data_IF_699265393900
#
_entry.id   IF_699265393900
#
_cell.length_a   1.000
_cell.length_b   1.000
_cell.length_c   1.000
_cell.angle_alpha   90.00
_cell.angle_beta   90.00
_cell.angle_gamma   90.00
#
_symmetry.space_group_name_H-M   'P 1'
#
loop_
_entity.id
_entity.type
_entity.pdbx_description
1 polymer ?
#
# COMPACT_ATOMS: atom_id res chain seq x y z
N UNK A 1 63.24 13.33 6.67
CA UNK A 1 62.61 12.92 5.27
C UNK A 1 61.32 11.58 5.51
N UNK A 2 61.78 10.80 6.48
CA UNK A 2 60.12 9.84 7.48
C UNK A 2 59.36 10.62 7.64
N UNK A 3 59.16 11.73 8.79
CA UNK A 3 58.19 12.41 9.07
C UNK A 3 57.77 12.77 7.86
N UNK A 4 58.12 13.73 7.09
CA UNK A 4 57.82 14.32 6.00
C UNK A 4 56.65 13.33 5.02
N UNK A 5 57.12 12.31 4.86
CA UNK A 5 56.36 11.00 4.14
C UNK A 5 55.15 10.56 4.90
N UNK A 6 55.23 10.87 6.01
CA UNK A 6 54.55 10.15 7.50
C UNK A 6 53.14 11.34 7.41
N UNK A 7 53.35 12.85 7.30
CA UNK A 7 52.83 13.75 7.27
C UNK A 7 51.92 13.80 5.92
N UNK A 8 52.61 13.38 4.48
CA UNK A 8 52.17 13.48 3.41
C UNK A 8 51.24 12.55 3.27
N UNK A 9 51.37 11.40 3.52
CA UNK A 9 50.40 10.02 3.75
C UNK A 9 48.96 10.35 4.46
N UNK A 10 49.28 10.92 5.78
CA UNK A 10 47.99 11.23 6.26
C UNK A 10 46.85 12.74 6.10
N UNK A 11 47.67 13.42 5.72
CA UNK A 11 47.09 14.32 4.69
C UNK A 11 46.82 13.69 3.46
N UNK A 12 46.66 12.79 2.73
CA UNK A 12 46.11 12.69 1.57
C UNK A 12 45.42 11.08 2.28
N UNK A 13 45.31 10.51 3.13
CA UNK A 13 44.33 9.90 3.59
C UNK A 13 43.26 10.72 4.15
N UNK A 14 42.91 11.85 4.73
CA UNK A 14 42.36 13.00 5.52
C UNK A 14 41.46 13.48 4.41
N UNK A 15 42.17 13.74 3.02
CA UNK A 15 41.64 13.86 1.78
C UNK A 15 40.66 13.22 1.29
N UNK A 16 41.37 12.06 1.01
CA UNK A 16 40.12 10.91 0.86
C UNK A 16 38.83 10.48 1.66
N UNK A 17 38.96 11.14 2.70
CA UNK A 17 37.84 11.09 3.86
C UNK A 17 36.70 12.30 3.67
N UNK A 18 37.23 13.03 2.91
CA UNK A 18 36.73 14.12 3.01
C UNK A 18 35.68 14.18 1.21
N UNK A 19 36.27 13.33 0.54
CA UNK A 19 35.25 12.49 -0.80
C UNK A 19 34.60 11.81 -0.56
N UNK A 20 34.17 11.32 0.94
CA UNK A 20 32.60 10.61 0.78
C UNK A 20 31.78 11.58 0.18
N UNK A 21 31.18 11.14 -0.70
CA UNK A 21 29.96 11.43 -1.36
C UNK A 21 29.15 11.83 -0.15
N UNK A 22 28.79 12.59 0.30
CA UNK A 22 27.75 12.92 1.41
C UNK A 22 26.27 13.35 0.56
N UNK A 23 25.85 11.87 0.23
CA UNK A 23 24.52 11.43 -0.26
C UNK A 23 23.28 11.82 0.63
N UNK A 24 23.83 12.71 1.77
CA UNK A 24 22.36 13.16 2.39
C UNK A 24 22.14 14.87 2.70
N UNK A 25 20.92 14.77 1.86
CA UNK A 25 20.51 16.35 2.05
C UNK A 25 20.69 16.82 3.51
N UNK A 26 21.15 18.24 3.32
CA UNK A 26 20.85 19.35 4.08
C UNK A 26 20.21 19.96 4.13
N UNK A 27 19.30 20.12 3.33
CA UNK A 27 18.04 21.33 3.15
C UNK A 27 17.34 20.90 4.14
N UNK A 28 16.61 21.94 4.70
CA UNK A 28 16.20 22.08 5.87
C UNK A 28 14.69 22.01 5.40
N UNK A 29 14.18 22.54 4.54
CA UNK A 29 12.61 22.28 4.61
C UNK A 29 12.31 21.16 3.75
N UNK A 30 13.23 19.73 3.51
CA UNK A 30 13.48 18.51 3.26
C UNK A 30 13.25 17.75 4.50
N UNK A 31 14.24 18.25 5.19
CA UNK A 31 14.10 17.35 6.64
C UNK A 31 13.31 17.79 7.58
N UNK A 32 12.59 19.26 7.27
CA UNK A 32 11.29 19.23 8.03
C UNK A 32 9.87 18.67 7.46
N UNK A 33 10.15 18.31 6.10
CA UNK A 33 8.91 17.29 5.58
C UNK A 33 9.14 16.21 6.12
N UNK A 34 10.45 15.21 5.89
CA UNK A 34 10.64 13.95 6.64
C UNK A 34 10.57 13.96 7.98
N UNK A 35 10.28 15.16 8.89
CA UNK A 35 9.56 15.33 10.00
C UNK A 35 8.33 14.68 10.34
N UNK A 36 7.75 15.12 9.43
CA UNK A 36 5.95 15.18 9.28
C UNK A 36 5.40 13.69 8.73
N UNK A 37 6.27 13.36 7.60
CA UNK A 37 5.68 12.08 7.42
C UNK A 37 4.94 10.69 8.31
N UNK A 38 5.52 11.24 9.66
CA UNK A 38 4.93 9.96 9.97
C UNK A 38 3.69 10.24 10.90
N UNK A 39 3.04 11.78 10.89
CA UNK A 39 2.22 12.23 11.88
C UNK A 39 1.66 12.92 11.47
N UNK A 40 1.53 14.02 9.94
CA UNK A 40 1.09 14.70 9.23
C UNK A 40 1.57 14.19 7.63
N UNK A 41 0.93 13.15 6.82
CA UNK A 41 1.45 12.96 5.62
C UNK A 41 0.94 14.05 4.46
N UNK A 42 -0.18 14.01 4.76
CA UNK A 42 -1.24 15.42 4.07
C UNK A 42 -0.14 16.57 3.83
N UNK A 43 0.03 17.25 5.16
CA UNK A 43 0.57 18.31 5.11
C UNK A 43 2.53 17.86 4.61
N UNK A 44 2.83 17.22 4.49
CA UNK A 44 3.78 16.81 4.08
C UNK A 44 4.07 16.64 2.85
N UNK A 45 3.24 16.18 1.94
CA UNK A 45 2.92 15.88 0.64
C UNK A 45 1.99 17.48 0.26
N UNK A 46 1.74 18.54 1.06
CA UNK A 46 1.60 19.58 0.37
C UNK A 46 2.52 20.43 0.40
N UNK A 47 2.95 20.50 1.42
CA UNK A 47 4.53 20.99 1.52
C UNK A 47 5.28 20.92 -0.02
N UNK A 48 5.73 19.16 -0.09
CA UNK A 48 6.46 18.92 -1.71
C UNK A 48 5.64 19.55 -2.50
N UNK A 49 4.38 19.52 -2.91
CA UNK A 49 3.86 19.94 -4.11
C UNK A 49 3.80 21.24 -4.25
N UNK A 50 4.30 22.50 -3.12
CA UNK A 50 4.45 23.32 -3.52
C UNK A 50 5.81 23.95 -3.62
N UNK A 51 6.70 23.27 -4.21
CA UNK A 51 8.03 23.09 -4.12
C UNK A 51 8.04 23.53 -5.97
N UNK A 52 8.09 25.40 -6.03
CA UNK A 52 8.40 25.80 -7.10
C UNK A 52 9.04 25.07 -8.45
N UNK A 53 10.61 25.19 -8.13
CA UNK A 53 11.55 25.06 -8.96
C UNK A 53 12.15 23.95 -8.31
N UNK A 54 11.93 22.73 -9.26
CA UNK A 54 12.37 21.38 -8.62
C UNK A 54 13.87 21.44 -9.28
N UNK A 55 13.70 22.14 -10.52
CA UNK A 55 14.47 21.93 -11.44
C UNK A 55 16.18 22.64 -10.96
N UNK A 56 15.92 23.67 -9.87
CA UNK A 56 16.72 23.66 -9.48
C UNK A 56 17.65 23.99 -8.17
N UNK A 57 17.26 22.41 -8.08
CA UNK A 57 17.40 21.99 -6.95
C UNK A 57 18.83 21.14 -6.82
N UNK A 58 19.79 20.89 -6.09
CA UNK A 58 20.89 20.33 -6.27
C UNK A 58 20.56 18.81 -6.01
N UNK A 59 21.35 18.12 -6.74
CA UNK A 59 21.08 16.76 -7.56
C UNK A 59 20.55 15.98 -6.22
N UNK A 60 21.32 15.98 -5.11
CA UNK A 60 21.36 15.59 -3.65
C UNK A 60 20.13 15.51 -2.91
N UNK A 61 19.49 16.96 -3.35
CA UNK A 61 18.23 17.36 -2.33
C UNK A 61 16.91 16.81 -3.63
N UNK A 62 17.75 16.98 -4.38
CA UNK A 62 16.19 15.91 -5.42
C UNK A 62 15.99 14.99 -5.95
N UNK A 63 16.90 13.87 -5.38
CA UNK A 63 16.66 12.59 -5.33
C UNK A 63 16.26 12.57 -3.80
N UNK A 64 16.69 13.05 -3.05
CA UNK A 64 15.69 13.09 -1.34
C UNK A 64 14.47 13.61 -1.41
N UNK A 65 13.77 14.50 -2.46
CA UNK A 65 12.37 14.70 -2.52
C UNK A 65 12.08 13.57 -3.29
N UNK A 66 12.34 12.90 -4.13
CA UNK A 66 11.88 12.06 -5.17
C UNK A 66 11.39 10.69 -3.62
N UNK A 67 12.15 10.31 -2.89
CA UNK A 67 12.05 9.71 -1.88
C UNK A 67 10.64 10.04 -0.86
N UNK A 68 11.07 11.21 -0.31
CA UNK A 68 9.89 12.09 0.47
C UNK A 68 8.50 12.23 -0.28
N UNK A 69 8.57 12.26 -1.52
CA UNK A 69 7.41 12.53 -2.39
C UNK A 69 6.57 11.17 -2.59
N UNK A 70 7.66 9.99 -2.90
CA UNK A 70 7.11 8.36 -3.06
C UNK A 70 5.83 8.42 -1.27
N UNK A 71 6.99 8.17 -0.58
CA UNK A 71 6.38 8.15 1.15
C UNK A 71 5.50 9.08 1.37
N UNK A 72 5.43 10.14 1.15
CA UNK A 72 4.08 11.36 1.38
C UNK A 72 2.86 10.75 0.52
N UNK A 73 3.16 10.55 -0.92
CA UNK A 73 1.97 10.05 -1.65
C UNK A 73 1.42 8.64 -1.84
N UNK A 74 2.39 7.69 -0.66
CA UNK A 74 1.83 6.40 -0.27
C UNK A 74 1.06 6.11 1.02
N UNK A 75 1.57 7.25 1.78
CA UNK A 75 0.68 7.35 3.04
C UNK A 75 -0.16 8.21 2.88
N UNK A 76 -0.61 9.13 1.72
CA UNK A 76 -2.00 9.66 1.33
C UNK A 76 -3.04 8.37 0.47
N UNK A 77 -2.38 7.30 0.54
CA UNK A 77 -3.32 6.47 -0.52
C UNK A 77 -3.08 6.94 -2.15
N UNK A 78 -2.75 7.24 -2.31
CA UNK A 78 -2.40 8.29 -3.77
C UNK A 78 -1.54 7.53 -4.52
N UNK A 79 -1.95 7.10 -5.92
CA UNK A 79 -1.20 6.86 -7.19
C UNK A 79 0.39 7.10 -6.84
N UNK A 80 0.97 6.11 -7.07
CA UNK A 80 2.11 6.89 -7.05
C UNK A 80 2.86 6.99 -8.90
N UNK A 81 2.31 6.31 -9.32
CA UNK A 81 2.90 6.53 -10.95
C UNK A 81 3.02 8.08 -11.09
N UNK A 82 2.63 9.37 -10.93
CA UNK A 82 3.21 10.65 -10.60
C UNK A 82 4.69 10.79 -10.14
N UNK A 83 5.09 9.34 -9.77
CA UNK A 83 6.25 9.73 -9.09
C UNK A 83 7.74 8.88 -9.60
N UNK A 84 6.91 8.47 -10.77
CA UNK A 84 7.75 7.28 -11.08
C UNK A 84 9.30 7.76 -11.90
N UNK A 85 9.24 8.87 -12.98
CA UNK A 85 10.30 9.81 -13.37
C UNK A 85 11.27 10.06 -12.12
N UNK A 86 11.03 10.62 -10.97
CA UNK A 86 11.59 10.66 -9.94
C UNK A 86 12.19 9.79 -9.16
N UNK A 87 11.39 8.69 -9.35
CA UNK A 87 12.18 7.51 -8.89
C UNK A 87 12.97 6.78 -9.19
N UNK A 88 13.27 6.83 -10.92
CA UNK A 88 14.18 6.60 -11.23
C UNK A 88 15.14 7.09 -11.50
N UNK A 89 15.02 8.85 -11.29
CA UNK A 89 16.32 10.09 -11.08
C UNK A 89 16.88 9.40 -9.70
N UNK A 90 16.28 9.37 -8.43
CA UNK A 90 16.60 8.62 -7.30
C UNK A 90 17.75 7.66 -7.45
N UNK A 91 17.06 6.59 -8.06
CA UNK A 91 17.86 5.03 -8.69
C UNK A 91 19.08 5.03 -9.38
N UNK A 92 19.28 6.39 -10.34
CA UNK A 92 20.30 6.52 -10.99
C UNK A 92 21.19 6.91 -9.87
N UNK A 93 20.13 8.31 -9.24
CA UNK A 93 21.76 8.93 -8.07
C UNK A 93 22.42 8.27 -7.11
N UNK A 94 21.34 7.37 -6.04
CA UNK A 94 21.71 6.24 -5.43
C UNK A 94 23.03 5.61 -5.63
N UNK A 95 24.06 5.00 -5.36
CA UNK A 95 24.36 4.20 -5.52
C UNK A 95 24.26 2.89 -4.59
N UNK A 96 24.70 1.85 -4.98
CA UNK A 96 24.15 0.21 -4.58
C UNK A 96 24.01 0.18 -3.16
N UNK A 97 25.22 0.83 -2.74
CA UNK A 97 25.97 0.61 -1.22
C UNK A 97 24.95 1.34 -0.39
N UNK A 98 24.51 2.25 -1.34
CA UNK A 98 23.70 3.74 -0.34
C UNK A 98 22.26 3.59 -0.03
N UNK A 99 21.85 3.44 1.57
CA UNK A 99 20.46 3.03 2.17
C UNK A 99 19.79 3.75 1.44
N UNK A 100 19.83 4.60 0.95
CA UNK A 100 18.20 5.46 0.44
C UNK A 100 18.03 4.81 -1.47
N UNK A 101 18.96 4.04 -1.73
CA UNK A 101 18.62 3.39 -2.86
C UNK A 101 17.81 1.85 -2.47
N UNK A 102 17.92 1.47 -1.31
CA UNK A 102 16.77 0.78 -0.83
C UNK A 102 15.65 1.04 -0.81
N UNK A 103 15.12 2.34 -0.45
CA UNK A 103 14.12 3.05 -0.31
C UNK A 103 13.42 3.34 -1.66
N UNK A 104 13.99 4.04 -2.39
CA UNK A 104 13.86 3.95 -4.07
C UNK A 104 13.63 2.74 -4.87
N UNK A 105 14.19 1.48 -4.26
CA UNK A 105 13.75 0.05 -4.84
C UNK A 105 12.39 -0.22 -4.28
N UNK A 106 11.84 0.18 -2.88
CA UNK A 106 11.27 -0.51 -2.20
C UNK A 106 9.63 0.68 -3.07
N UNK A 107 9.92 1.96 -2.91
CA UNK A 107 9.11 2.51 -3.46
C UNK A 107 8.45 2.38 -5.24
N UNK A 108 9.72 1.93 -5.98
CA UNK A 108 9.72 1.44 -7.28
C UNK A 108 9.05 0.32 -7.76
N UNK A 109 8.94 -0.83 -6.67
CA UNK A 109 8.56 -1.92 -6.39
C UNK A 109 7.31 -1.66 -5.97
N UNK A 110 6.28 -0.65 -5.31
CA UNK A 110 5.62 -0.55 -5.18
C UNK A 110 4.77 0.07 -5.77
N UNK A 111 5.28 0.93 -7.08
CA UNK A 111 4.70 1.86 -8.00
C UNK A 111 4.53 0.57 -8.72
N UNK A 112 5.06 -0.61 -9.80
CA UNK A 112 5.34 -1.74 -10.65
C UNK A 112 4.17 -2.48 -10.02
N UNK A 113 3.64 -2.97 -8.81
CA UNK A 113 2.25 -3.83 -8.05
C UNK A 113 1.41 -2.86 -8.59
N UNK A 114 1.36 -1.30 -8.33
CA UNK A 114 0.05 -0.91 -8.65
C UNK A 114 -0.47 -0.11 -9.88
N UNK A 115 0.63 -1.25 -10.86
CA UNK A 115 0.48 -1.02 -12.27
C UNK A 115 0.52 -2.83 -12.58
N UNK A 116 -0.03 -3.77 -11.72
CA UNK A 116 -0.01 -4.94 -11.81
C UNK A 116 0.91 -5.49 -12.71
N UNK A 117 2.69 -5.22 -11.98
CA UNK A 117 3.58 -6.02 -12.82
C UNK A 117 4.16 -6.41 -10.97
N UNK A 118 3.74 -7.84 -10.62
CA UNK A 118 3.92 -7.91 -9.27
C UNK A 118 5.94 -9.06 -9.44
N UNK A 119 5.84 -9.40 -10.43
CA UNK A 119 7.15 -9.60 -10.54
C UNK A 119 7.89 -8.92 -10.57
N UNK A 120 7.98 -7.48 -11.08
CA UNK A 120 9.11 -6.30 -11.23
C UNK A 120 8.86 -6.13 -10.04
N UNK A 121 7.91 -6.02 -9.64
CA UNK A 121 7.57 -5.62 -7.85
C UNK A 121 8.35 -6.04 -6.73
N UNK A 122 8.64 -7.45 -6.84
CA UNK A 122 9.07 -8.77 -6.66
C UNK A 122 10.51 -8.40 -6.67
N UNK A 123 10.88 -8.34 -7.65
CA UNK A 123 12.95 -8.14 -7.97
C UNK A 123 13.58 -6.74 -7.35
N UNK A 124 12.48 -5.99 -7.64
CA UNK A 124 13.11 -4.54 -7.12
C UNK A 124 12.70 -4.66 -5.11
N UNK A 125 11.77 -5.84 -4.74
CA UNK A 125 12.30 -5.55 -3.42
C UNK A 125 13.34 -6.35 -2.95
N UNK A 126 13.45 -7.12 -3.61
CA UNK A 126 14.53 -8.61 -3.61
C UNK A 126 15.73 -7.76 -3.71
N UNK A 127 15.89 -6.76 -4.51
CA UNK A 127 17.24 -5.84 -4.43
C UNK A 127 17.24 -4.75 -3.71
N UNK A 128 16.12 -4.67 -2.79
CA UNK A 128 16.34 -3.51 -1.67
C UNK A 128 16.51 -4.42 -0.61
N UNK A 129 15.91 -5.48 -0.23
CA UNK A 129 16.52 -6.49 0.86
C UNK A 129 17.93 -6.23 0.72
N UNK A 130 18.65 -6.73 -0.69
CA UNK A 130 20.27 -7.00 -0.75
C UNK A 130 20.78 -5.82 -0.11
N UNK A 131 20.63 -4.39 -0.79
CA UNK A 131 21.30 -3.51 -0.32
C UNK A 131 20.83 -3.10 1.32
N UNK A 132 19.78 -3.72 1.60
CA UNK A 132 19.59 -3.45 3.04
C UNK A 132 20.55 -4.36 4.11
N UNK A 133 21.65 -5.39 3.26
CA UNK A 133 22.21 -6.14 4.11
C UNK A 133 23.57 -5.43 4.78
N UNK A 134 23.82 -4.13 4.49
CA UNK A 134 24.64 -3.23 4.87
C UNK A 134 24.05 -2.34 6.32
N UNK A 135 22.98 -2.56 5.96
CA UNK A 135 22.36 -1.29 7.19
C UNK A 135 21.41 -2.70 7.66
N UNK A 136 21.66 -3.06 8.92
CA UNK A 136 20.77 -4.56 9.81
C UNK A 136 20.05 -3.62 10.87
N UNK A 137 20.20 -2.03 10.94
CA UNK A 137 19.62 -1.52 11.65
C UNK A 137 18.28 -1.05 11.48
N UNK A 138 18.08 -0.93 9.78
CA UNK A 138 16.89 -0.49 8.95
C UNK A 138 15.43 -1.60 9.10
N UNK A 139 15.20 -2.16 10.12
CA UNK A 139 14.44 -2.25 10.78
C UNK A 139 13.13 -2.03 10.21
N UNK A 140 12.67 -0.93 9.85
CA UNK A 140 11.34 -0.16 9.80
C UNK A 140 11.55 -0.38 8.08
N UNK A 141 12.22 -0.49 7.27
CA UNK A 141 12.27 -0.45 5.80
C UNK A 141 12.72 -2.21 5.46
N UNK A 142 13.09 -3.40 5.87
CA UNK A 142 12.97 -4.30 6.35
C UNK A 142 11.32 -4.53 6.12
N UNK A 143 10.81 -4.20 7.49
CA UNK A 143 9.68 -5.15 7.68
C UNK A 143 8.41 -4.50 6.55
N UNK A 144 8.85 -3.38 6.05
CA UNK A 144 7.78 -2.95 4.89
C UNK A 144 8.01 -3.73 3.86
N UNK A 145 9.10 -4.24 3.23
CA UNK A 145 9.62 -5.14 1.86
C UNK A 145 9.07 -6.08 2.39
N UNK A 146 9.19 -7.01 3.67
CA UNK A 146 8.84 -8.19 3.53
C UNK A 146 7.43 -8.41 4.07
N UNK A 147 6.88 -7.43 4.15
CA UNK A 147 5.08 -7.32 4.17
C UNK A 147 4.60 -7.06 2.61
N UNK A 148 4.89 -5.98 1.78
CA UNK A 148 4.61 -6.04 0.48
C UNK A 148 4.91 -7.64 -0.28
N UNK A 149 6.32 -7.59 -0.36
CA UNK A 149 6.48 -9.16 -0.52
C UNK A 149 5.82 -10.33 -0.26
N UNK A 150 5.23 -10.63 0.82
CA UNK A 150 4.34 -11.50 1.12
C UNK A 150 3.08 -11.26 0.97
N UNK A 151 2.53 -10.99 0.29
CA UNK A 151 1.25 -10.41 -0.25
C UNK A 151 1.29 -10.31 -1.55
N UNK A 152 2.28 -10.07 -2.42
CA UNK A 152 2.71 -10.39 -3.81
C UNK A 152 2.84 -11.58 -4.33
N UNK A 153 3.95 -12.35 -3.26
CA UNK A 153 3.26 -14.09 -3.65
C UNK A 153 2.40 -14.76 -3.11
N UNK A 154 1.38 -14.29 -2.33
CA UNK A 154 0.34 -14.90 -1.91
C UNK A 154 -1.13 -14.32 -3.47
N UNK A 155 -0.75 -13.50 -4.07
CA UNK A 155 -0.82 -12.61 -5.26
C UNK A 155 -0.98 -13.63 -6.56
N UNK A 156 0.48 -13.98 -6.55
CA UNK A 156 0.89 -14.98 -7.64
C UNK A 156 0.58 -16.44 -7.07
N UNK A 157 -0.23 -16.64 -5.92
CA UNK A 157 -0.59 -18.28 -5.63
C UNK A 157 0.64 -18.67 -4.89
N UNK A 158 1.64 -18.42 -4.54
CA UNK A 158 2.86 -18.60 -3.90
C UNK A 158 2.60 -19.17 -2.33
N UNK A 159 1.58 -19.50 -1.79
CA UNK A 159 0.68 -19.45 -0.57
C UNK A 159 2.22 -19.59 0.56
N UNK A 160 2.90 -20.69 0.55
CA UNK A 160 3.87 -21.09 1.23
C UNK A 160 5.22 -20.57 1.41
N UNK A 161 5.77 -19.73 -0.09
CA UNK A 161 6.22 -18.38 0.60
C UNK A 161 5.86 -17.37 1.16
N UNK A 162 4.75 -17.08 0.23
CA UNK A 162 3.80 -15.73 1.03
C UNK A 162 3.79 -16.15 2.59
N UNK A 163 3.56 -16.93 3.25
CA UNK A 163 3.59 -17.29 5.00
C UNK A 163 4.87 -17.19 5.21
N UNK A 164 6.29 -17.97 4.83
CA UNK A 164 7.42 -17.47 4.96
C UNK A 164 8.01 -16.14 5.26
N UNK A 165 7.52 -15.53 4.25
CA UNK A 165 8.10 -14.00 4.48
C UNK A 165 7.57 -13.39 5.07
N UNK A 166 5.71 -13.10 5.04
CA UNK A 166 4.70 -12.32 6.43
C UNK A 166 5.44 -13.00 7.81
N UNK A 167 5.89 -14.28 8.05
CA UNK A 167 6.74 -14.41 9.44
C UNK A 167 7.96 -13.35 9.41
N UNK A 168 8.77 -13.23 8.11
CA UNK A 168 9.65 -12.61 8.71
C UNK A 168 9.30 -10.95 8.58
N UNK A 169 8.24 -10.65 8.25
CA UNK A 169 7.77 -9.14 8.61
C UNK A 169 7.29 -9.44 10.04
N UNK A 170 6.51 -10.00 10.40
CA UNK A 170 6.54 -10.27 11.86
C UNK A 170 7.76 -10.17 12.86
N UNK A 171 8.86 -11.03 12.52
CA UNK A 171 9.83 -10.61 13.45
C UNK A 171 9.89 -8.94 13.62
N UNK A 172 10.16 -8.82 12.71
CA UNK A 172 10.55 -7.03 12.18
C UNK A 172 9.23 -6.35 13.07
N UNK A 173 8.13 -6.37 13.51
CA UNK A 173 7.14 -5.60 14.01
C UNK A 173 7.57 -5.46 15.19
N UNK A 174 7.23 -3.86 15.56
CA UNK A 174 8.11 -3.47 16.83
C UNK A 174 6.73 -2.69 17.64
N UNK A 175 5.99 -2.59 16.66
CA UNK A 175 4.87 -2.07 17.26
C UNK A 175 3.02 -2.46 17.27
N UNK A 176 2.46 -1.98 17.97
CA UNK A 176 0.88 -3.17 17.83
C UNK A 176 0.66 -2.86 16.61
N UNK A 177 0.45 -1.56 15.94
CA UNK A 177 0.28 -1.55 14.71
C UNK A 177 0.22 -2.66 13.70
N UNK A 178 2.11 -2.70 13.75
CA UNK A 178 2.90 -3.31 12.91
C UNK A 178 2.25 -4.66 12.74
N UNK A 179 1.98 -4.67 14.16
CA UNK A 179 1.92 -6.76 14.57
C UNK A 179 0.51 -6.82 14.00
N UNK A 180 -0.24 -6.01 14.20
CA UNK A 180 -1.76 -5.96 13.18
C UNK A 180 -1.78 -6.42 11.86
N UNK A 181 -1.23 -5.62 11.38
CA UNK A 181 -0.63 -5.61 9.65
C UNK A 181 -0.48 -7.05 9.28
N UNK A 182 0.54 -7.44 10.51
CA UNK A 182 1.45 -8.85 10.10
C UNK A 182 0.52 -9.73 9.78
N UNK A 183 -0.21 -9.57 11.54
CA UNK A 183 -1.46 -10.98 11.37
C UNK A 183 -2.59 -10.49 10.16
N UNK A 184 -3.11 -9.44 10.17
CA UNK A 184 -3.86 -9.29 8.79
C UNK A 184 -3.13 -10.41 7.51
N UNK A 185 -2.35 -10.13 7.30
CA UNK A 185 -1.61 -10.20 5.79
C UNK A 185 -1.68 -11.97 6.07
N UNK A 186 -1.03 -12.01 7.19
CA UNK A 186 -0.99 -14.20 7.30
C UNK A 186 -2.82 -14.22 6.86
N UNK A 187 -3.22 -13.79 8.29
CA UNK A 187 -5.00 -13.69 7.91
C UNK A 187 -5.27 -13.96 6.39
N UNK A 188 -4.66 -12.70 5.53
CA UNK A 188 -5.53 -12.95 4.06
C UNK A 188 -4.90 -13.74 3.27
N UNK A 189 -3.66 -14.19 3.51
CA UNK A 189 -2.87 -15.77 2.86
C UNK A 189 -3.86 -16.98 3.23
N UNK A 190 -4.06 -16.85 4.29
CA UNK A 190 -4.63 -17.88 4.84
C UNK A 190 -6.21 -18.20 3.82
N UNK A 191 -6.90 -17.23 3.81
CA UNK A 191 -8.09 -16.95 3.31
C UNK A 191 -7.80 -17.16 1.81
N UNK A 192 -6.91 -16.49 1.01
CA UNK A 192 -7.36 -17.08 -0.16
C UNK A 192 -6.88 -18.50 -0.86
N UNK A 193 -6.13 -19.40 0.04
CA UNK A 193 -6.00 -21.22 0.34
C UNK A 193 -7.22 -22.08 0.93
N UNK A 194 -8.05 -20.91 1.20
CA UNK A 194 -9.29 -21.10 1.70
C UNK A 194 -9.55 -21.68 2.81
N UNK A 195 -8.60 -21.75 4.02
CA UNK A 195 -8.00 -22.02 5.47
C UNK A 195 -8.73 -21.40 6.17
N UNK A 196 -9.93 -21.75 6.10
CA UNK A 196 -11.00 -20.65 6.99
C UNK A 196 -10.70 -20.38 8.67
N UNK A 197 -10.08 -22.01 9.15
CA UNK A 197 -10.23 -21.56 10.69
C UNK A 197 -8.46 -20.75 10.85
N UNK A 198 -7.61 -20.84 10.12
CA UNK A 198 -6.26 -20.20 9.97
C UNK A 198 -6.44 -18.88 9.64
N UNK A 199 -7.51 -18.73 8.65
CA UNK A 199 -7.97 -17.26 8.45
C UNK A 199 -8.19 -16.29 9.43
N UNK A 200 -9.21 -17.16 9.81
CA UNK A 200 -10.64 -16.41 11.14
C UNK A 200 -9.05 -16.15 12.32
N UNK A 201 -8.17 -17.23 12.83
CA UNK A 201 -7.55 -17.00 14.06
C UNK A 201 -6.65 -15.87 13.58
N UNK A 202 -6.17 -16.01 12.43
CA UNK A 202 -4.93 -14.43 12.49
C UNK A 202 -5.76 -13.07 12.21
N UNK A 203 -6.92 -13.20 11.70
CA UNK A 203 -7.78 -12.16 11.74
C UNK A 203 -8.61 -11.52 13.05
N UNK A 204 -8.58 -12.54 13.95
CA UNK A 204 -8.66 -12.18 15.30
C UNK A 204 -7.56 -12.05 16.13
N UNK A 205 -6.40 -12.37 15.12
CA UNK A 205 -5.14 -11.69 16.43
C UNK A 205 -4.64 -10.18 15.93
N UNK A 206 -5.34 -9.97 14.45
CA UNK A 206 -4.83 -8.67 14.19
C UNK A 206 -5.98 -7.39 14.67
N UNK A 207 -7.12 -8.07 14.93
CA UNK A 207 -7.96 -6.89 15.52
C UNK A 207 -7.66 -7.26 17.19
N UNK A 208 -7.29 -8.25 18.05
CA UNK A 208 -6.45 -7.60 19.33
C UNK A 208 -5.44 -6.61 19.38
N UNK A 209 -4.26 -7.06 18.54
CA UNK A 209 -3.10 -5.78 18.28
C UNK A 209 -3.64 -4.23 17.49
N UNK A 210 -4.95 -4.73 17.06
CA UNK A 210 -5.17 -3.04 16.19
C UNK A 210 -6.02 -2.33 17.90
N UNK A 211 -6.48 -3.41 18.84
CA UNK A 211 -6.88 -2.31 19.43
C UNK A 211 -6.00 -2.08 20.39
N UNK A 212 -4.75 -2.81 20.61
CA UNK A 212 -3.60 -2.08 21.59
C UNK A 212 -3.21 -1.15 21.11
N UNK A 213 -3.12 -0.70 19.66
CA UNK A 213 -2.51 0.19 18.65
C UNK A 213 -2.79 1.24 19.24
N UNK A 214 -4.87 1.83 19.42
CA UNK A 214 -5.19 2.62 19.55
C UNK A 214 -5.86 3.48 18.69
N UNK A 215 -5.05 2.74 17.21
CA UNK A 215 -5.00 3.57 16.25
C UNK A 215 -6.85 3.09 14.96
N UNK A 216 -7.51 3.80 15.18
CA UNK A 216 -8.97 3.90 15.05
C UNK A 216 -9.03 3.16 13.58
N UNK A 217 -8.03 3.73 13.19
CA UNK A 217 -8.39 3.08 11.07
C UNK A 217 -8.16 1.79 11.26
N UNK A 218 -6.96 1.34 12.00
CA UNK A 218 -6.46 0.12 12.18
C UNK A 218 -7.33 -0.71 12.82
N UNK A 219 -8.33 -0.34 13.90
CA UNK A 219 -9.35 -0.89 14.17
C UNK A 219 -10.16 -1.22 13.21
N UNK A 220 -11.00 -0.24 12.73
CA UNK A 220 -11.91 -0.30 11.90
C UNK A 220 -11.43 -1.24 10.66
N UNK A 221 -10.39 -1.15 10.28
CA UNK A 221 -10.37 -2.41 8.81
C UNK A 221 -10.44 -3.33 9.64
N UNK A 222 -9.60 -3.52 10.77
CA UNK A 222 -9.43 -4.93 11.27
C UNK A 222 -10.70 -5.80 11.56
N UNK A 223 -11.98 -5.03 12.30
CA UNK A 223 -13.02 -5.69 12.35
C UNK A 223 -13.94 -5.97 10.93
N UNK A 224 -13.25 -4.66 9.61
CA UNK A 224 -14.32 -4.96 8.43
C UNK A 224 -13.41 -6.80 8.13
N UNK A 225 -12.32 -6.12 7.95
CA UNK A 225 -11.85 -7.70 7.40
C UNK A 225 -12.51 -9.00 8.40
N UNK A 226 -12.46 -8.61 9.23
CA UNK A 226 -12.98 -10.03 10.20
C UNK A 226 -14.49 -10.50 10.10
N UNK A 227 -15.49 -9.06 9.63
CA UNK A 227 -16.71 -9.09 9.03
C UNK A 227 -16.39 -9.88 7.73
N UNK A 228 -15.57 -9.47 6.96
CA UNK A 228 -15.56 -10.31 5.27
C UNK A 228 -15.51 -11.77 5.94
N UNK A 229 -14.16 -12.26 6.25
CA UNK A 229 -13.75 -13.50 6.56
C UNK A 229 -15.28 -14.39 7.58
N UNK A 230 -15.84 -14.25 8.09
CA UNK A 230 -17.12 -14.69 8.53
C UNK A 230 -18.39 -14.29 7.79
N UNK A 231 -18.66 -13.29 6.88
CA UNK A 231 -19.63 -13.51 6.14
C UNK A 231 -19.01 -14.67 4.52
N UNK A 232 -18.15 -14.68 4.14
CA UNK A 232 -17.89 -15.83 3.38
C UNK A 232 -17.77 -16.82 3.43
N UNK A 233 -17.42 -17.10 5.26
CA UNK A 233 -17.71 -18.66 5.60
C UNK A 233 -19.15 -18.91 6.20
N UNK A 234 -20.05 -18.11 5.63
CA UNK A 234 -21.25 -18.39 6.12
C UNK A 234 -21.65 -18.03 7.59
N UNK A 235 -20.63 -17.17 8.26
CA UNK A 235 -20.96 -17.26 9.95
C UNK A 235 -21.72 -15.72 9.69
N UNK A 236 -22.69 -15.80 9.29
CA UNK A 236 -23.46 -14.49 9.30
C UNK A 236 -23.83 -13.56 10.30
N UNK A 237 -23.57 -14.57 11.85
CA UNK A 237 -23.64 -13.77 12.83
C UNK A 237 -22.89 -12.98 13.60
N UNK A 238 -21.51 -13.73 13.17
CA UNK A 238 -20.37 -13.04 13.97
C UNK A 238 -20.01 -12.05 12.58
N UNK A 239 -20.45 -12.08 11.47
CA UNK A 239 -20.37 -11.29 10.20
C UNK A 239 -20.40 -9.92 10.74
N UNK A 240 -22.25 -10.08 11.00
CA UNK A 240 -23.21 -8.69 11.39
C UNK A 240 -22.80 -7.93 12.70
N UNK A 241 -21.98 -8.75 13.87
CA UNK A 241 -21.34 -8.53 15.31
C UNK A 241 -20.05 -7.12 14.47
N UNK A 242 -19.30 -7.54 13.99
CA UNK A 242 -18.21 -6.88 13.06
C UNK A 242 -18.47 -5.65 12.78
N UNK A 243 -19.36 -6.08 11.55
CA UNK A 243 -20.37 -4.92 10.90
C UNK A 243 -20.74 -4.06 11.43
N UNK A 244 -21.12 -3.86 12.57
CA UNK A 244 -22.20 -3.26 13.37
C UNK A 244 -20.95 -2.41 14.48
N UNK A 245 -20.10 -3.04 14.89
CA UNK A 245 -18.77 -2.68 15.53
C UNK A 245 -18.06 -1.24 14.58
N UNK A 246 -18.06 -1.62 13.24
CA UNK A 246 -17.68 -0.69 12.34
C UNK A 246 -18.53 0.33 12.62
N UNK A 247 -19.86 0.12 12.51
CA UNK A 247 -20.78 1.27 11.50
C UNK A 247 -21.33 2.26 12.82
N UNK A 248 -20.70 1.80 14.26
CA UNK A 248 -21.08 2.75 15.08
C UNK A 248 -19.74 3.79 15.57
N UNK A 249 -18.39 3.13 14.63
CA UNK A 249 -17.25 3.80 15.22
C UNK A 249 -16.67 4.86 13.74
N UNK A 250 -17.69 4.47 12.54
CA UNK A 250 -16.99 5.56 11.63
C UNK A 250 -17.91 6.63 11.53
N UNK A 251 -17.55 7.61 11.12
CA UNK A 251 -17.94 9.27 10.72
C UNK A 251 -18.32 9.28 9.81
N UNK A 252 -19.46 9.87 9.00
CA UNK A 252 -19.88 9.88 7.92
C UNK A 252 -19.18 10.69 6.51
N UNK A 253 -18.33 11.32 6.91
CA UNK A 253 -17.04 12.22 5.97
C UNK A 253 -16.06 11.10 5.34
N UNK A 254 -15.91 9.96 5.36
CA UNK A 254 -14.96 9.78 4.17
C UNK A 254 -14.95 8.53 3.40
N UNK A 255 -14.88 8.88 2.23
CA UNK A 255 -15.03 7.91 0.61
C UNK A 255 -14.24 6.69 1.46
N UNK A 256 -13.28 6.86 2.25
CA UNK A 256 -12.62 5.19 2.64
C UNK A 256 -13.98 4.21 2.94
N UNK A 257 -15.10 4.69 3.52
CA UNK A 257 -15.93 3.33 4.05
C UNK A 257 -16.83 2.74 3.02
N UNK A 258 -16.68 3.03 1.27
CA UNK A 258 -17.74 2.92 0.75
C UNK A 258 -17.41 1.00 0.78
N UNK A 259 -16.47 0.60 0.99
CA UNK A 259 -16.40 -0.74 0.96
C UNK A 259 -17.02 -1.54 2.28
N UNK A 260 -17.12 -0.55 3.59
CA UNK A 260 -17.65 -0.90 4.44
C UNK A 260 -19.52 -1.51 4.41
N UNK A 261 -19.54 -0.37 3.85
CA UNK A 261 -21.06 0.16 3.25
C UNK A 261 -21.50 -0.92 2.62
N UNK A 262 -20.90 -1.44 1.54
CA UNK A 262 -20.94 -2.35 0.58
C UNK A 262 -21.16 -4.01 1.53
N UNK A 263 -20.33 -4.37 2.03
CA UNK A 263 -20.16 -5.29 2.84
C UNK A 263 -21.27 -5.38 3.95
N UNK A 264 -21.28 -4.10 4.51
CA UNK A 264 -22.75 -4.48 5.34
C UNK A 264 -23.87 -4.33 4.57
N UNK A 265 -24.59 -4.05 3.57
CA UNK A 265 -25.63 -3.74 2.55
C UNK A 265 -25.71 -5.43 2.07
N UNK A 266 -24.68 -6.36 1.57
CA UNK A 266 -24.64 -7.36 0.67
C UNK A 266 -24.98 -8.24 2.58
N UNK A 267 -23.83 -8.34 3.04
CA UNK A 267 -24.88 -8.91 4.81
C UNK A 267 -26.40 -9.03 5.00
N UNK A 268 -27.32 -7.98 4.82
CA UNK A 268 -28.57 -7.35 5.17
C UNK A 268 -29.04 -8.38 3.98
N UNK A 269 -28.61 -8.40 2.21
CA UNK A 269 -29.40 -9.17 1.86
C UNK A 269 -29.43 -10.51 2.10
N UNK A 270 -27.95 -11.00 2.67
CA UNK A 270 -27.83 -12.65 3.77
C UNK A 270 -28.90 -12.85 4.54
N UNK A 271 -29.53 -11.77 4.96
CA UNK A 271 -30.12 -11.59 6.22
C UNK A 271 -31.50 -11.95 5.58
N UNK A 272 -31.86 -11.40 4.54
CA UNK A 272 -33.49 -11.22 3.75
C UNK A 272 -34.10 -9.73 4.58
N UNK A 273 -32.89 -8.42 5.05
CA UNK A 273 -33.96 -7.17 5.49
C UNK A 273 -33.25 -6.67 4.37
N UNK A 274 -33.78 -6.49 3.41
CA UNK A 274 -33.65 -5.74 1.70
C UNK A 274 -33.57 -4.41 2.23
N UNK A 275 -34.50 -3.85 3.03
CA UNK A 275 -34.19 -1.72 3.21
C UNK A 275 -33.15 -1.75 3.91
N UNK A 276 -32.81 -2.46 4.81
CA UNK A 276 -31.56 -2.18 5.33
C UNK A 276 -30.25 -2.54 4.27
N UNK A 277 -30.48 -3.15 3.32
CA UNK A 277 -29.20 -4.06 2.34
C UNK A 277 -29.32 -2.60 1.27
N UNK A 278 -30.90 -2.24 1.04
CA UNK A 278 -30.75 -0.88 -0.11
C UNK A 278 -30.23 0.50 0.14
N UNK A 279 -30.46 0.62 1.77
CA UNK A 279 -29.95 1.79 2.42
C UNK A 279 -28.52 1.95 2.37
N UNK A 280 -27.69 1.07 2.63
CA UNK A 280 -26.54 0.70 2.61
C UNK A 280 -25.82 0.77 1.60
N UNK A 281 -26.18 -0.02 0.57
CA UNK A 281 -25.51 -0.32 -0.60
C UNK A 281 -25.95 1.06 -1.44
N UNK A 282 -26.78 1.92 -1.26
CA UNK A 282 -26.80 3.14 -2.31
C UNK A 282 -26.04 3.93 -1.37
N UNK A 283 -25.66 4.33 -0.02
CA UNK A 283 -24.63 4.59 0.86
C UNK A 283 -23.17 4.58 0.72
N UNK A 284 -23.19 3.44 -0.18
CA UNK A 284 -21.87 2.88 -0.66
C UNK A 284 -21.50 3.72 -2.18
N UNK A 285 -22.27 3.26 -2.77
CA UNK A 285 -22.57 3.86 -4.04
C UNK A 285 -22.43 5.60 -3.70
N UNK A 286 -22.99 6.57 -2.95
CA UNK A 286 -23.06 7.71 -2.62
C UNK A 286 -21.32 8.04 -2.24
N UNK A 287 -20.56 7.02 -1.93
CA UNK A 287 -19.28 7.52 -2.03
C UNK A 287 -18.23 7.04 -2.68
N UNK A 288 -18.36 6.06 -3.38
CA UNK A 288 -17.77 5.27 -4.77
C UNK A 288 -19.01 5.12 -5.79
N UNK A 289 -19.19 5.81 -6.59
CA UNK A 289 -19.92 5.44 -7.79
C UNK A 289 -19.46 4.13 -8.59
N UNK A 290 -17.81 4.15 -8.83
CA UNK A 290 -17.72 2.95 -9.51
C UNK A 290 -17.34 1.87 -8.59
N UNK A 291 -18.48 1.64 -7.27
CA UNK A 291 -17.83 0.24 -6.89
C UNK A 291 -19.26 -0.62 -7.77
N UNK A 292 -18.66 -1.31 -8.65
CA UNK A 292 -19.29 -2.08 -9.38
C UNK A 292 -19.83 -3.15 -8.37
N UNK A 293 -19.28 -3.74 -7.55
CA UNK A 293 -20.15 -4.91 -6.55
C UNK A 293 -21.76 -4.32 -6.16
N UNK A 294 -21.26 -3.12 -5.85
CA UNK A 294 -22.58 -2.40 -5.17
C UNK A 294 -23.79 -2.63 -6.22
N UNK A 295 -23.85 -2.36 -7.64
CA UNK A 295 -24.65 -2.58 -8.29
C UNK A 295 -25.07 -4.20 -8.17
N UNK A 296 -24.14 -4.56 -8.33
CA UNK A 296 -24.04 -6.29 -8.56
C UNK A 296 -25.49 -7.00 -7.76
N UNK A 297 -24.81 -6.32 -6.24
CA UNK A 297 -25.75 -6.86 -4.87
C UNK A 297 -26.86 -5.82 -4.94
N UNK A 298 -27.19 -5.03 -5.57
CA UNK A 298 -28.60 -4.60 -5.71
C UNK A 298 -29.44 -5.06 -6.83
N UNK A 299 -28.47 -5.63 -7.94
CA UNK A 299 -29.53 -6.26 -9.00
C UNK A 299 -29.97 -7.94 -8.48
N UNK A 300 -28.79 -8.24 -7.88
CA UNK A 300 -29.22 -10.08 -6.92
C UNK A 300 -30.36 -9.65 -5.93
N UNK A 301 -30.25 -8.79 -5.35
CA UNK A 301 -31.55 -7.80 -4.37
C UNK A 301 -32.79 -7.79 -4.84
N UNK A 302 -32.87 -7.17 -5.76
CA UNK A 302 -34.44 -6.75 -6.90
C UNK A 302 -34.94 -8.27 -7.71
N UNK A 303 -33.97 -9.44 -7.89
CA UNK A 303 -34.02 -9.90 -8.83
C UNK A 303 -34.86 -11.24 -7.75
N UNK A 304 -34.23 -11.31 -6.40
CA UNK A 304 -34.76 -11.54 -5.17
C UNK A 304 -36.24 -11.42 -4.66
N UNK A 305 -36.53 -10.04 -4.86
CA UNK A 305 -37.85 -9.46 -4.76
C UNK A 305 -38.36 -9.50 -5.77
N UNK A 306 -38.41 -10.09 -6.94
CA UNK A 306 -38.86 -9.92 -7.90
C UNK A 306 -38.82 -8.91 -9.15
N UNK A 307 -38.25 -7.66 -8.71
CA UNK A 307 -38.49 -6.67 -9.07
C UNK A 307 -37.17 -6.77 -10.76
N UNK A 308 -38.20 -7.40 -11.55
CA UNK A 308 -36.74 -7.87 -12.76
C UNK A 308 -36.21 -6.50 -13.42
N UNK A 309 -37.36 -5.65 -13.96
CA UNK A 309 -37.17 -4.77 -14.16
C UNK A 309 -35.15 -3.84 -13.46
N UNK A 310 -35.94 -3.65 -12.48
CA UNK A 310 -34.92 -2.97 -11.29
C UNK A 310 -33.44 -3.88 -11.20
N UNK A 311 -33.75 -5.02 -11.59
CA UNK A 311 -32.74 -6.10 -11.56
C UNK A 311 -31.69 -5.84 -12.81
N UNK A 312 -32.50 -5.92 -13.75
CA UNK A 312 -31.80 -5.74 -14.85
C UNK A 312 -31.02 -4.42 -15.59
N UNK A 313 -31.85 -3.18 -14.70
CA UNK A 313 -30.90 -1.37 -14.96
C UNK A 313 -29.50 -1.81 -13.72
N UNK A 314 -29.90 -2.31 -12.55
CA UNK A 314 -28.48 -2.47 -12.26
C UNK A 314 -27.61 -3.21 -12.56
N UNK A 315 -28.05 -4.43 -13.15
CA UNK A 315 -26.70 -5.31 -13.69
C UNK A 315 -26.11 -4.68 -15.06
N UNK A 316 -27.12 -4.06 -16.02
CA UNK A 316 -26.68 -3.32 -17.12
C UNK A 316 -25.53 -1.91 -16.40
N UNK A 317 -25.80 -1.67 -15.21
CA UNK A 317 -24.82 -0.13 -14.94
C UNK A 317 -23.48 -0.86 -14.21
N UNK A 318 -24.13 -2.17 -13.51
CA UNK A 318 -22.79 -3.21 -13.20
C UNK A 318 -21.75 -3.46 -14.36
N UNK A 319 -22.23 -3.84 -15.40
CA UNK A 319 -21.47 -4.15 -16.75
C UNK A 319 -20.67 -2.90 -16.84
N UNK A 320 -21.42 -1.81 -17.57
CA UNK A 320 -21.25 -0.24 -17.80
C UNK A 320 -20.07 0.10 -16.72
N UNK A 321 -19.69 0.15 -15.64
CA UNK A 321 -19.17 0.29 -14.52
C UNK A 321 -17.41 -0.42 -14.83
N UNK A 322 -18.02 -1.80 -14.91
CA UNK A 322 -16.68 -2.92 -15.04
C UNK A 322 -16.17 -2.72 -16.71
N UNK A 323 -16.84 -2.25 -17.54
CA UNK A 323 -16.24 -1.97 -18.84
C UNK A 323 -15.23 -0.71 -18.83
N UNK A 324 -15.62 0.08 -18.18
CA UNK A 324 -15.15 1.34 -17.82
C UNK A 324 -13.85 1.55 -16.91
N UNK A 325 -14.22 0.37 -16.10
CA UNK A 325 -12.80 -0.03 -14.94
C UNK A 325 -11.53 -1.14 -15.95
N UNK A 326 -12.58 -2.14 -16.83
CA UNK A 326 -11.44 -2.53 -17.61
C UNK A 326 -11.26 -1.81 -18.59
N UNK A 327 -11.11 -1.11 -18.98
CA UNK A 327 -10.86 -0.02 -20.14
C UNK A 327 -10.04 0.59 -19.59
N UNK A 328 -9.84 1.69 -18.58
CA UNK A 328 -8.84 1.78 -17.24
C UNK A 328 -7.64 1.64 -17.07
N UNK A 329 -7.51 -0.23 -16.59
CA UNK A 329 -6.87 -1.13 -16.45
C UNK A 329 -5.79 -1.35 -18.00
N UNK A 330 -6.73 -1.50 -18.75
CA UNK A 330 -5.55 -1.45 -20.53
C UNK A 330 -5.05 -0.46 -20.62
N UNK A 331 -5.53 0.93 -20.45
CA UNK A 331 -4.62 1.86 -20.64
C UNK A 331 -3.71 2.24 -19.45
N UNK A 332 -4.04 1.71 -18.69
CA UNK A 332 -2.83 1.44 -17.34
C UNK A 332 -1.72 0.67 -18.15
N UNK A 333 -1.71 -0.39 -18.50
CA UNK A 333 -0.70 -1.42 -19.25
C UNK A 333 -0.21 -0.60 -20.40
N UNK A 334 -0.82 -0.69 -21.41
CA UNK A 334 -0.82 0.03 -22.79
C UNK A 334 0.50 1.68 -22.05
N UNK A 335 0.25 2.21 -21.51
CA UNK A 335 1.26 3.44 -20.47
C UNK A 335 2.77 2.65 -20.32
N UNK A 336 1.88 1.61 -19.70
CA UNK A 336 3.74 0.82 -18.67
C UNK A 336 4.15 0.09 -20.12
N UNK A 337 3.85 -0.23 -20.90
CA UNK A 337 4.37 -0.69 -22.18
C UNK A 337 5.21 -0.15 -23.09
N UNK A 338 4.37 0.99 -23.23
CA UNK A 338 5.11 2.76 -23.37
C UNK A 338 6.12 3.05 -23.13
N UNK A 339 5.94 3.32 -21.56
CA UNK A 339 7.12 3.63 -20.63
C UNK A 339 8.30 3.04 -20.92
N UNK A 340 8.01 1.35 -20.52
CA UNK A 340 9.37 -0.09 -20.71
C UNK A 340 9.64 0.17 -22.14
N UNK A 341 9.38 0.46 -22.62
CA UNK A 341 10.08 0.88 -24.39
C UNK A 341 10.93 2.02 -24.32
N UNK A 342 10.57 3.42 -23.65
CA UNK A 342 10.75 4.88 -23.68
C UNK A 342 12.34 4.51 -22.85
N UNK A 343 12.65 3.97 -21.24
CA UNK A 343 13.31 3.89 -21.15
C UNK A 343 14.34 2.59 -21.38
N UNK A 344 13.81 2.09 -22.19
CA UNK A 344 14.64 1.09 -22.78
C UNK A 344 15.50 1.39 -24.52
N UNK A 345 14.50 2.75 -24.38
CA UNK A 345 15.38 3.28 -25.46
C UNK A 345 16.24 4.42 -25.14
N UNK A 346 16.50 4.72 -24.36
CA UNK A 346 17.43 5.83 -23.38
C UNK A 346 18.71 4.88 -22.52
N UNK A 347 18.32 4.02 -22.57
CA UNK A 347 19.83 3.10 -22.39
C UNK A 347 20.52 2.43 -23.17
N UNK A 348 20.67 2.63 -24.61
CA UNK A 348 21.09 2.29 -25.65
C UNK A 348 21.95 3.63 -25.95
#
# INVERSE_FOLDING_TARGET
MRSFIIYLNFVSLLAVCLFACNHHSSNPMLQQVDSLLEMKPDSALTILKNISVLEDLPEVDKAYYALLLAEATDKNKLPLLPCDSLLNFALDYYGDDDREKAVALMYKGRLLAQMNDEMSAIEHNLKALEVLQNYPQDLKCRRLIYSMLGVWYGDCELYDKALEIQNQALLYSFSAKDTAIAYHNIGYIYGMRDMQDSAITYQRKSVEYAMRSKDTSMILTSWHNLSLYYGRFENIDSAVVYAYKVLQNISDENKIFSGYFYNIGDLYIGLGQYDSARYYLEKSLLFSPSLSMSYWSLAVMEAKLGNFKSAYHYLDTFVMVQDSLDASERLSEVQHIVYKNQTALEVK
#
